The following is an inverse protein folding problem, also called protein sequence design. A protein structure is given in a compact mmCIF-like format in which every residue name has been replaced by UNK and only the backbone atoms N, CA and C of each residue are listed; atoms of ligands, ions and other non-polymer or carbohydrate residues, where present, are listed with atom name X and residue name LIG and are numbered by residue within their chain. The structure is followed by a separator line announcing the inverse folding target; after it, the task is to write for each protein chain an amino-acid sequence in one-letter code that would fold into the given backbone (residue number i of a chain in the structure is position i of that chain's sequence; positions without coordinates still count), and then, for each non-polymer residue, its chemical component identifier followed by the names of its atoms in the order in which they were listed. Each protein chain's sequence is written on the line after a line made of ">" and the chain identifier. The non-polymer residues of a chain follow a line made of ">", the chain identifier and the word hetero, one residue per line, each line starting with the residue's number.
data_IF_902508731576
#
_entry.id   IF_902508731576
#
_cell.length_a   1.000
_cell.length_b   1.000
_cell.length_c   1.000
_cell.angle_alpha   90.00
_cell.angle_beta   90.00
_cell.angle_gamma   90.00
#
_symmetry.space_group_name_H-M   'P 1'
#
loop_
_entity.id
_entity.type
_entity.pdbx_description
1 polymer ?
#
# COMPACT_ATOMS: atom_id res chain seq x y z
N UNK A 1 18.29 13.98 8.18
CA UNK A 1 18.02 13.93 6.85
C UNK A 1 17.42 14.40 5.93
N UNK A 2 18.41 15.60 5.52
CA UNK A 2 17.45 16.75 4.29
C UNK A 2 18.22 16.20 2.79
N UNK A 3 17.37 15.44 2.43
CA UNK A 3 17.69 15.44 0.86
C UNK A 3 16.88 16.34 0.58
N UNK A 4 17.81 17.22 -0.88
CA UNK A 4 17.49 18.23 -1.93
C UNK A 4 15.96 17.86 -2.21
N UNK A 5 15.23 16.93 -2.28
CA UNK A 5 14.33 16.47 -3.12
C UNK A 5 12.86 16.56 -2.08
N UNK A 6 13.49 17.05 -0.79
CA UNK A 6 12.36 17.11 0.16
C UNK A 6 11.73 18.72 -0.14
N UNK A 7 12.69 19.56 -0.75
CA UNK A 7 11.76 20.95 -0.73
C UNK A 7 10.91 20.77 -2.34
N UNK A 8 11.35 20.21 -3.39
CA UNK A 8 10.40 19.96 -4.28
C UNK A 8 8.94 19.37 -3.97
N UNK A 9 8.33 18.47 -3.37
CA UNK A 9 7.36 17.66 -3.50
C UNK A 9 6.52 18.33 -2.01
N UNK A 10 7.12 18.78 -1.22
CA UNK A 10 6.83 19.10 0.78
C UNK A 10 5.21 19.93 -0.08
N UNK A 11 5.15 20.76 -0.84
CA UNK A 11 3.97 21.49 -1.32
C UNK A 11 2.85 20.99 -1.37
N UNK A 12 3.08 19.45 -2.31
CA UNK A 12 2.15 18.60 -2.83
C UNK A 12 1.77 18.31 -1.08
N UNK A 13 2.50 17.63 -0.65
CA UNK A 13 2.09 16.51 0.88
C UNK A 13 2.10 17.72 1.76
N UNK A 14 2.50 18.90 1.65
CA UNK A 14 1.25 19.71 2.89
C UNK A 14 0.12 20.20 2.24
N UNK A 15 0.01 20.20 0.94
CA UNK A 15 -1.55 20.55 0.67
C UNK A 15 -2.47 19.23 1.03
N UNK A 16 -2.01 18.12 0.60
CA UNK A 16 -2.91 17.02 0.43
C UNK A 16 -2.90 16.14 1.97
N UNK A 17 -2.09 16.48 3.10
CA UNK A 17 -2.56 16.26 4.76
C UNK A 17 -3.32 17.51 4.84
N UNK A 18 -3.16 18.88 4.88
CA UNK A 18 -3.78 19.15 4.86
C UNK A 18 -5.24 19.77 4.76
N UNK A 19 -5.86 18.94 3.60
CA UNK A 19 -7.04 18.47 3.17
C UNK A 19 -8.06 17.01 4.05
N UNK A 20 -6.66 16.31 3.93
CA UNK A 20 -7.17 15.45 5.13
C UNK A 20 -7.83 15.53 6.34
N UNK A 21 -6.91 16.50 6.91
CA UNK A 21 -7.09 17.14 8.06
C UNK A 21 -8.33 18.17 7.83
N UNK A 22 -8.47 18.85 7.09
CA UNK A 22 -9.83 19.62 6.80
C UNK A 22 -11.18 18.86 6.81
N UNK A 23 -11.10 17.98 5.83
CA UNK A 23 -11.93 17.23 6.23
C UNK A 23 -12.50 15.80 7.37
N UNK A 24 -11.15 16.03 8.47
CA UNK A 24 -11.56 15.26 10.01
C UNK A 24 -11.12 13.35 9.29
N UNK A 25 -10.71 13.58 8.15
CA UNK A 25 -9.88 12.28 8.12
C UNK A 25 -8.47 11.84 8.85
N UNK A 26 -7.88 12.80 9.27
CA UNK A 26 -6.68 12.87 10.16
C UNK A 26 -7.11 13.82 11.10
N UNK A 27 -5.61 13.15 12.36
CA UNK A 27 -5.56 14.63 12.82
C UNK A 27 -4.54 15.55 13.23
N UNK A 28 -4.34 16.63 13.37
CA UNK A 28 -3.26 17.52 13.24
C UNK A 28 -1.73 16.81 13.65
N UNK A 29 -1.83 15.74 14.18
CA UNK A 29 0.26 15.31 14.51
C UNK A 29 0.13 14.53 13.32
N UNK A 30 -0.92 13.63 12.70
CA UNK A 30 -0.68 12.99 11.86
C UNK A 30 -0.95 13.66 10.22
N UNK A 31 -1.40 14.42 10.35
CA UNK A 31 -1.01 15.40 8.98
C UNK A 31 0.13 16.12 9.22
N UNK A 32 0.75 16.58 10.22
CA UNK A 32 2.08 16.94 10.52
C UNK A 32 3.17 15.57 10.03
N UNK A 33 2.77 14.26 10.26
CA UNK A 33 3.60 13.42 10.14
C UNK A 33 3.52 13.02 8.79
N UNK A 34 2.44 12.73 8.39
CA UNK A 34 2.21 13.27 6.62
C UNK A 34 2.67 13.68 5.22
N UNK A 35 3.10 15.25 5.95
CA UNK A 35 3.84 16.45 5.52
C UNK A 35 5.16 16.28 5.56
N UNK A 36 5.49 15.62 6.88
CA UNK A 36 6.87 15.24 6.33
C UNK A 36 7.88 13.93 6.39
N UNK A 37 6.85 13.09 6.52
CA UNK A 37 7.54 11.58 6.16
C UNK A 37 7.49 11.51 4.75
N UNK A 38 8.09 11.83 3.89
CA UNK A 38 8.58 11.58 2.13
C UNK A 38 8.18 9.85 1.65
N UNK A 39 8.52 8.95 3.00
CA UNK A 39 8.22 7.40 2.32
C UNK A 39 6.89 6.86 2.72
N UNK A 40 5.98 7.50 3.20
CA UNK A 40 4.55 7.07 3.76
C UNK A 40 3.93 8.20 4.98
N UNK A 41 2.92 7.48 5.29
CA UNK A 41 2.33 7.72 6.66
C UNK A 41 1.64 6.80 7.36
N UNK A 42 1.44 6.63 8.51
CA UNK A 42 1.18 5.67 9.82
C UNK A 42 0.19 6.39 10.70
N UNK A 43 -1.19 5.96 10.36
CA UNK A 43 -2.76 6.23 11.39
C UNK A 43 -2.86 5.25 12.40
N UNK A 44 -3.83 5.62 13.10
CA UNK A 44 -4.75 4.57 14.10
C UNK A 44 -5.86 4.64 14.01
N UNK A 45 -6.68 3.73 13.55
CA UNK A 45 -8.04 4.55 13.22
C UNK A 45 -8.68 3.92 14.82
N UNK A 46 -10.16 4.20 15.52
CA UNK A 46 -10.85 4.37 16.44
C UNK A 46 -10.98 2.84 17.26
N UNK A 47 -10.69 1.75 16.20
CA UNK A 47 -11.03 0.99 16.31
C UNK A 47 -9.76 -0.25 16.65
N UNK A 48 -8.58 0.53 17.24
CA UNK A 48 -7.06 0.13 17.22
C UNK A 48 -6.45 -0.70 15.97
N UNK A 49 -6.70 -0.72 14.85
CA UNK A 49 -6.04 -1.18 13.63
C UNK A 49 -5.57 0.52 13.49
N UNK A 50 -4.09 0.07 12.88
CA UNK A 50 -3.05 0.85 12.41
C UNK A 50 -2.97 0.42 10.77
N UNK A 51 -3.25 1.74 10.33
CA UNK A 51 -2.86 1.95 8.95
C UNK A 51 -1.73 2.87 8.36
N UNK A 52 -1.10 2.08 7.44
CA UNK A 52 0.34 2.43 7.36
C UNK A 52 0.04 2.46 5.24
N UNK A 53 0.40 3.64 5.14
CA UNK A 53 -0.10 3.98 3.55
C UNK A 53 1.52 4.41 2.87
N UNK A 54 2.17 3.31 1.95
CA UNK A 54 3.04 3.82 1.16
C UNK A 54 3.66 4.54 -0.18
N UNK A 55 4.06 5.48 0.18
CA UNK A 55 4.18 5.98 -1.44
C UNK A 55 5.45 4.90 -1.76
N UNK A 56 4.88 4.09 -2.81
CA UNK A 56 5.00 2.88 -4.02
C UNK A 56 5.58 3.47 -5.29
N UNK A 57 5.50 4.70 -5.27
CA UNK A 57 6.47 5.89 -6.92
C UNK A 57 7.74 5.75 -6.10
N UNK A 58 8.17 5.48 -5.07
CA UNK A 58 9.50 4.59 -4.49
C UNK A 58 10.34 3.94 -4.84
N UNK A 59 9.20 2.89 -5.68
CA UNK A 59 10.26 1.50 -6.01
C UNK A 59 9.49 1.27 -7.50
N UNK A 60 8.08 2.63 -7.95
CA UNK A 60 7.69 2.15 -9.46
C UNK A 60 8.73 2.76 -10.32
N UNK A 61 8.72 1.68 -11.70
CA UNK A 61 9.75 1.56 -12.48
C UNK A 61 10.14 2.61 -13.63
N UNK A 62 9.05 3.22 -13.64
CA UNK A 62 8.68 4.52 -14.72
C UNK A 62 8.85 5.49 -13.98
N UNK A 63 9.11 5.79 -12.29
CA UNK A 63 9.88 6.77 -12.19
C UNK A 63 10.94 7.07 -12.13
N UNK A 64 12.03 7.80 -13.14
CA UNK A 64 13.12 7.94 -12.91
C UNK A 64 14.17 8.02 -12.08
N UNK A 65 13.33 8.93 -11.08
CA UNK A 65 14.61 8.90 -9.96
C UNK A 65 15.00 8.20 -9.11
N UNK A 66 13.96 6.55 -9.08
CA UNK A 66 14.42 5.49 -8.41
C UNK A 66 15.59 5.01 -8.93
N UNK A 67 16.27 4.89 -10.08
CA UNK A 67 17.48 4.96 -10.61
C UNK A 67 18.84 5.13 -9.93
N UNK A 68 18.29 6.33 -9.39
CA UNK A 68 19.43 7.56 -8.82
C UNK A 68 20.32 6.53 -7.20
N UNK A 69 21.26 6.52 -7.13
CA UNK A 69 21.65 5.96 -5.64
C UNK A 69 21.24 3.93 -5.88
N UNK A 70 20.83 3.53 -6.94
CA UNK A 70 20.11 1.77 -7.25
C UNK A 70 20.95 1.33 -6.69
N UNK A 71 22.08 1.01 -6.39
CA UNK A 71 23.07 0.76 -5.53
C UNK A 71 22.51 0.78 -4.06
N UNK A 72 21.89 1.47 -3.67
CA UNK A 72 21.20 1.14 -2.18
C UNK A 72 19.79 0.61 -2.41
N UNK A 73 19.50 -0.86 -1.72
CA UNK A 73 17.88 -0.83 -1.92
C UNK A 73 16.84 -0.25 -1.52
N UNK A 74 17.12 0.54 -0.21
CA UNK A 74 16.07 1.32 0.21
C UNK A 74 16.78 3.17 0.64
N UNK A 75 17.12 3.97 -0.89
CA UNK A 75 17.48 5.17 -0.77
C UNK A 75 16.52 5.83 -0.05
N UNK A 76 15.41 5.77 -0.34
CA UNK A 76 14.03 6.62 0.00
C UNK A 76 13.98 6.23 1.69
N UNK A 77 14.60 5.18 2.47
CA UNK A 77 14.27 4.74 3.87
C UNK A 77 12.70 4.58 3.88
N UNK A 78 12.06 4.04 3.41
CA UNK A 78 10.15 3.74 2.98
C UNK A 78 10.26 2.11 3.57
N UNK A 79 11.38 1.56 3.39
CA UNK A 79 11.18 0.02 3.64
C UNK A 79 11.69 0.52 5.46
N UNK A 80 12.97 0.40 5.76
CA UNK A 80 12.89 1.33 7.33
C UNK A 80 11.87 1.39 7.61
N UNK A 81 11.16 2.93 7.46
CA UNK A 81 10.06 3.63 7.91
C UNK A 81 8.92 2.16 8.11
N UNK A 82 8.59 1.56 7.24
CA UNK A 82 7.31 0.06 7.15
C UNK A 82 8.29 -0.75 8.00
N UNK A 83 9.34 -1.22 8.84
CA UNK A 83 9.62 -2.23 9.20
C UNK A 83 9.75 -1.19 10.88
N UNK A 84 9.63 -0.63 11.34
CA UNK A 84 10.09 0.41 12.33
C UNK A 84 7.91 0.56 13.01
N UNK A 85 7.23 0.98 12.04
CA UNK A 85 6.26 0.85 12.13
C UNK A 85 5.65 -0.48 12.27
N UNK A 86 5.94 -1.74 11.66
CA UNK A 86 5.31 -2.84 12.04
C UNK A 86 5.94 -3.64 13.05
N UNK A 87 7.05 -3.42 13.69
CA UNK A 87 7.82 -3.71 14.73
C UNK A 87 7.45 -2.92 15.95
N UNK A 88 7.06 -1.76 15.91
CA UNK A 88 5.83 -0.81 16.89
C UNK A 88 4.97 -1.61 17.31
N UNK A 89 4.30 -1.92 16.25
CA UNK A 89 3.07 -2.61 16.05
C UNK A 89 3.00 -4.52 16.94
N UNK A 90 4.12 -4.99 16.09
CA UNK A 90 4.18 -5.86 16.82
C UNK A 90 4.39 -5.96 18.36
N UNK A 91 5.36 -5.53 19.07
CA UNK A 91 5.41 -4.76 20.34
C UNK A 91 3.89 -4.22 21.15
N UNK A 92 3.03 -3.79 20.53
CA UNK A 92 2.09 -3.34 20.95
C UNK A 92 0.96 -4.42 20.60
N UNK A 93 0.99 -5.37 20.15
CA UNK A 93 0.44 -6.43 19.54
C UNK A 93 -0.96 -5.68 18.77
N UNK A 94 -1.13 -4.94 17.83
CA UNK A 94 -1.59 -4.46 17.35
C UNK A 94 -1.51 -4.97 15.69
N UNK A 95 -3.08 -4.92 15.23
CA UNK A 95 -3.12 -5.09 13.37
C UNK A 95 -2.80 -4.06 12.66
N UNK A 96 -2.12 -4.56 11.60
CA UNK A 96 -1.57 -4.01 10.51
C UNK A 96 -2.55 -3.83 9.29
N UNK A 97 -2.89 -3.02 8.31
CA UNK A 97 -3.33 -2.95 7.13
C UNK A 97 -2.10 -1.49 6.24
N UNK A 98 -1.65 -2.56 5.34
CA UNK A 98 -0.15 -1.73 4.48
C UNK A 98 -1.53 -1.32 2.73
N UNK A 99 -1.43 -0.06 2.43
CA UNK A 99 -2.14 0.52 1.78
C UNK A 99 -0.62 1.10 0.85
N UNK A 100 -0.78 1.02 -0.43
CA UNK A 100 0.00 1.82 -1.40
C UNK A 100 -0.54 1.66 -2.63
N UNK A 101 -0.09 2.06 -3.55
CA UNK A 101 -0.78 2.43 -5.22
C UNK A 101 -0.27 1.77 -5.93
N UNK A 102 0.74 1.20 -6.52
CA UNK A 102 1.53 0.44 -7.32
C UNK A 102 2.09 -0.55 -6.33
N UNK A 103 1.42 -2.14 -6.76
CA UNK A 103 1.97 -3.33 -5.85
C UNK A 103 3.41 -3.99 -6.62
N UNK A 104 3.70 -4.36 -5.04
CA UNK A 104 5.09 -4.74 -5.47
C UNK A 104 5.22 -6.11 -5.61
N UNK A 105 5.91 -6.28 -6.80
CA UNK A 105 5.93 -7.87 -7.84
C UNK A 105 4.34 -8.25 -7.72
N UNK A 106 4.27 -8.58 -9.37
CA UNK A 106 3.36 -9.39 -9.75
C UNK A 106 3.36 -10.09 -11.49
N UNK A 107 3.61 -8.91 -12.09
CA UNK A 107 4.18 -8.96 -13.55
C UNK A 107 5.41 -8.20 -13.87
N UNK A 108 6.22 -7.99 -12.83
CA UNK A 108 7.84 -7.55 -12.80
C UNK A 108 8.06 -6.22 -13.73
N UNK A 109 6.87 -5.23 -14.11
CA UNK A 109 6.43 -4.59 -15.09
C UNK A 109 6.75 -3.22 -14.27
N UNK A 110 5.69 -3.09 -13.33
CA UNK A 110 5.62 -1.93 -12.23
C UNK A 110 6.34 -1.84 -11.13
N UNK A 111 6.95 -2.96 -10.50
CA UNK A 111 8.04 -1.77 -9.34
C UNK A 111 9.72 -2.72 -9.65
N UNK A 112 10.30 -2.07 -8.97
CA UNK A 112 11.87 -3.02 -9.10
C UNK A 112 12.17 -3.73 -8.53
N UNK A 113 12.99 -4.54 -8.92
CA UNK A 113 13.31 -5.78 -8.46
C UNK A 113 13.65 -5.73 -7.01
N UNK A 114 14.79 -5.08 -6.38
CA UNK A 114 15.36 -5.20 -5.44
C UNK A 114 14.35 -4.54 -3.98
N UNK A 115 13.83 -3.29 -4.33
CA UNK A 115 12.63 -2.80 -3.21
C UNK A 115 11.29 -3.84 -3.10
N UNK A 116 11.00 -4.60 -4.13
CA UNK A 116 9.90 -5.58 -4.43
C UNK A 116 10.32 -6.91 -3.86
N UNK A 117 11.38 -6.90 -3.67
CA UNK A 117 12.12 -8.44 -2.98
C UNK A 117 12.24 -8.16 -1.46
N UNK A 118 12.64 -6.81 -0.73
CA UNK A 118 12.92 -6.37 0.56
C UNK A 118 11.17 -6.42 1.03
N UNK A 119 10.56 -5.90 0.59
CA UNK A 119 9.08 -6.09 0.88
C UNK A 119 8.50 -7.34 1.23
N UNK A 120 8.75 -8.01 0.13
CA UNK A 120 8.34 -9.71 -0.18
C UNK A 120 8.61 -10.39 1.47
N UNK A 121 10.15 -10.05 1.80
CA UNK A 121 10.64 -10.08 2.63
C UNK A 121 10.07 -9.33 4.29
N UNK A 122 9.90 -8.51 4.30
CA UNK A 122 8.86 -7.89 5.77
C UNK A 122 7.67 -8.30 5.54
N UNK A 123 6.90 -9.01 4.39
CA UNK A 123 5.47 -9.28 4.39
C UNK A 123 5.78 -10.62 5.27
N UNK A 124 7.01 -11.26 4.65
CA UNK A 124 6.95 -13.01 5.24
C UNK A 124 7.25 -12.64 6.75
N UNK A 125 7.77 -11.32 7.60
CA UNK A 125 8.35 -11.92 8.70
C UNK A 125 7.34 -11.51 9.54
N UNK A 126 6.23 -9.98 8.82
CA UNK A 126 5.52 -10.00 10.07
C UNK A 126 4.19 -10.47 9.52
N UNK A 127 3.57 -11.31 8.78
CA UNK A 127 2.41 -12.19 8.24
C UNK A 127 2.35 -13.53 8.93
N UNK A 128 1.11 -13.85 9.13
CA UNK A 128 -0.16 -13.02 9.63
C UNK A 128 -0.35 -12.33 10.89
N UNK A 129 0.63 -12.55 11.96
CA UNK A 129 0.22 -12.15 13.16
C UNK A 129 0.06 -10.67 13.62
N UNK A 130 0.59 -9.64 12.89
CA UNK A 130 0.67 -8.41 12.37
C UNK A 130 -0.09 -7.89 11.50
N UNK A 131 0.63 -8.33 9.99
CA UNK A 131 -0.04 -7.32 8.95
C UNK A 131 -1.58 -8.37 8.77
N UNK A 132 -2.64 -8.08 8.77
CA UNK A 132 -3.97 -8.20 8.59
C UNK A 132 -4.35 -8.26 7.01
N UNK A 133 -3.82 -7.27 6.14
CA UNK A 133 -4.25 -7.01 4.86
C UNK A 133 -3.23 -6.02 4.06
N UNK A 134 -3.07 -6.67 2.53
CA UNK A 134 -2.21 -5.42 1.92
C UNK A 134 -3.13 -4.88 0.77
N UNK A 135 -3.34 -3.97 0.59
CA UNK A 135 -3.98 -2.90 -1.08
C UNK A 135 -3.13 -2.64 -1.67
N UNK A 136 -3.25 -2.43 -3.01
CA UNK A 136 -2.81 -1.77 -3.90
C UNK A 136 -3.80 -1.87 -4.89
N UNK A 137 -3.61 -0.77 -6.36
CA UNK A 137 -4.18 -0.45 -7.63
C UNK A 137 -3.50 -0.60 -9.01
N UNK A 138 -3.33 0.88 -9.28
CA UNK A 138 -2.47 0.92 -10.58
C UNK A 138 -2.98 0.47 -11.34
N UNK A 139 -2.90 -0.93 -11.52
CA UNK A 139 -3.25 -1.87 -12.58
C UNK A 139 -4.73 -1.38 -13.46
N UNK A 140 -5.37 -0.76 -12.87
CA UNK A 140 -6.75 -1.04 -13.17
C UNK A 140 -7.70 -2.22 -13.16
N UNK A 141 -7.25 -3.51 -13.21
CA UNK A 141 -7.82 -5.01 -13.00
C UNK A 141 -8.52 -5.15 -11.59
N UNK A 142 -9.45 -6.35 -11.50
CA UNK A 142 -9.66 -6.78 -10.54
C UNK A 142 -8.47 -7.75 -10.20
N UNK A 143 -7.90 -7.94 -9.16
CA UNK A 143 -6.70 -8.94 -9.36
C UNK A 143 -6.16 -9.27 -7.86
N UNK A 144 -5.76 -10.03 -7.52
CA UNK A 144 -5.45 -10.94 -6.15
C UNK A 144 -4.11 -11.33 -6.35
N UNK A 145 -2.92 -11.23 -5.27
CA UNK A 145 -2.20 -11.86 -4.54
C UNK A 145 -1.70 -12.60 -3.48
N UNK A 146 -1.16 -13.52 -3.60
CA UNK A 146 -0.88 -14.54 -2.45
C UNK A 146 0.55 -14.02 -1.94
N UNK A 147 1.21 -13.87 -0.47
CA UNK A 147 2.17 -13.91 -0.01
C UNK A 147 2.58 -15.47 0.47
N UNK A 148 3.51 -15.96 0.20
CA UNK A 148 3.82 -17.23 1.19
C UNK A 148 4.93 -17.13 1.70
N UNK A 149 4.91 -18.06 3.14
CA UNK A 149 6.06 -18.18 3.78
C UNK A 149 7.86 -18.80 2.91
N UNK A 150 8.51 -18.88 3.50
CA UNK A 150 9.76 -18.84 2.83
C UNK A 150 10.35 -18.18 1.70
N UNK A 151 10.26 -16.83 1.24
CA UNK A 151 10.35 -16.08 0.76
C UNK A 151 9.68 -16.47 -0.74
N UNK A 152 8.44 -16.99 -0.66
CA UNK A 152 7.89 -17.52 -1.71
C UNK A 152 8.57 -18.81 -2.39
N UNK A 153 9.22 -19.75 -2.08
CA UNK A 153 9.72 -20.15 -2.35
C UNK A 153 8.87 -21.73 -2.74
N UNK A 154 8.30 -21.95 -1.83
CA UNK A 154 7.13 -22.79 -1.39
C UNK A 154 5.35 -22.08 -1.65
N UNK A 155 4.61 -22.29 -3.13
CA UNK A 155 3.59 -22.31 -2.96
C UNK A 155 2.72 -23.42 -2.75
N UNK A 156 2.41 -23.61 -1.61
CA UNK A 156 1.36 -24.34 -0.81
C UNK A 156 0.37 -23.71 -0.07
N UNK A 157 -0.49 -24.28 0.20
CA UNK A 157 -1.49 -23.79 1.13
C UNK A 157 -1.17 -23.53 2.83
N UNK A 158 -0.29 -24.50 2.60
CA UNK A 158 0.15 -24.57 3.77
C UNK A 158 0.85 -23.57 4.54
N UNK A 159 1.63 -23.05 3.21
CA UNK A 159 2.85 -21.55 3.51
C UNK A 159 1.97 -20.36 2.66
N UNK A 160 0.67 -20.60 2.88
CA UNK A 160 0.00 -19.06 2.48
C UNK A 160 0.27 -18.31 3.84
N UNK A 161 0.53 -16.89 3.33
CA UNK A 161 0.38 -15.72 4.73
C UNK A 161 -0.68 -14.85 4.73
N UNK A 162 -0.57 -14.48 3.51
CA UNK A 162 -1.22 -13.29 3.40
C UNK A 162 -1.94 -12.55 2.21
N UNK A 163 -3.16 -12.40 2.41
CA UNK A 163 -3.54 -11.81 0.72
C UNK A 163 -3.01 -10.71 0.42
N UNK A 164 -2.78 -9.69 -0.95
CA UNK A 164 -2.52 -8.80 -1.24
C UNK A 164 -3.89 -8.36 -2.45
N UNK A 165 -4.67 -7.14 -1.99
CA UNK A 165 -6.09 -7.00 -2.60
C UNK A 165 -5.52 -5.99 -3.60
N UNK A 166 -5.70 -6.27 -5.06
CA UNK A 166 -5.91 -5.09 -5.98
C UNK A 166 -6.96 -4.13 -7.14
N UNK A 167 -7.71 -3.53 -6.38
CA UNK A 167 -8.53 -2.59 -6.74
C UNK A 167 -9.33 -2.59 -8.32
N UNK A 168 -9.91 -2.52 -8.86
CA UNK A 168 -10.41 -1.95 -10.03
C UNK A 168 -10.12 -0.64 -9.89
N UNK A 169 -10.35 -0.32 -11.53
CA UNK A 169 -10.13 1.31 -11.18
C UNK A 169 -11.80 1.96 -11.32
N UNK A 170 -12.27 2.92 -10.60
CA UNK A 170 -13.20 4.03 -11.73
C UNK A 170 -13.11 4.63 -12.84
N UNK A 171 -12.11 4.62 -13.16
CA UNK A 171 -12.05 5.28 -15.04
C UNK A 171 -11.99 3.84 -15.89
N UNK A 172 -12.70 4.13 -16.58
CA UNK A 172 -12.61 3.02 -17.90
C UNK A 172 -11.48 3.35 -18.95
N UNK A 173 -10.51 4.11 -18.59
CA UNK A 173 -9.38 4.15 -19.29
C UNK A 173 -8.37 3.29 -20.20
N UNK A 174 -8.21 2.04 -19.42
CA UNK A 174 -8.20 0.73 -20.04
C UNK A 174 -8.65 -0.28 -20.89
N UNK A 175 -9.65 0.31 -20.84
CA UNK A 175 -10.35 -0.57 -22.38
C UNK A 175 -11.46 -1.59 -20.82
N UNK A 176 -11.59 -1.57 -19.76
CA UNK A 176 -12.36 -1.95 -18.46
C UNK A 176 -13.52 -0.91 -18.21
N UNK A 177 -14.49 -2.06 -18.00
CA UNK A 177 -15.91 -1.37 -17.19
C UNK A 177 -15.70 -0.89 -15.94
N UNK A 178 -15.99 0.54 -15.56
CA UNK A 178 -15.82 1.24 -14.59
C UNK A 178 -16.67 0.49 -13.22
N UNK A 179 -15.72 0.76 -11.61
CA UNK A 179 -15.81 -0.33 -11.30
C UNK A 179 -15.35 -0.02 -9.56
N UNK A 180 -15.87 -0.16 -8.73
CA UNK A 180 -14.99 -0.43 -7.12
C UNK A 180 -15.30 -1.24 -6.43
N UNK A 181 -14.33 -1.70 -5.38
CA UNK A 181 -14.26 -2.43 -4.38
C UNK A 181 -15.08 -2.28 -2.87
N UNK A 182 -15.29 -3.32 -2.37
CA UNK A 182 -16.30 -3.17 -1.01
C UNK A 182 -15.60 -4.48 -0.26
N UNK A 183 -15.01 -4.24 0.81
CA UNK A 183 -14.53 -5.50 1.50
C UNK A 183 -15.81 -5.77 2.67
N UNK A 184 -16.02 -6.66 3.24
CA UNK A 184 -15.87 -6.91 4.94
C UNK A 184 -15.28 -7.54 5.19
N UNK A 185 -15.44 -7.31 6.94
CA UNK A 185 -13.43 -6.73 7.87
C UNK A 185 -14.06 -7.51 8.74
N UNK A 186 -13.62 -8.35 9.18
CA UNK A 186 -13.94 -8.84 10.75
C UNK A 186 -12.88 -7.86 11.91
N UNK A 187 -14.12 -6.94 12.88
CA UNK A 187 -13.41 -6.29 13.81
C UNK A 187 -12.31 -6.56 14.78
N UNK A 188 -12.92 -7.97 15.11
CA UNK A 188 -11.34 -8.38 15.95
C UNK A 188 -10.31 -8.50 15.66
N UNK A 189 -9.85 -9.25 14.48
CA UNK A 189 -8.81 -9.59 13.59
C UNK A 189 -8.10 -8.83 12.70
N UNK A 190 -9.09 -8.00 12.17
CA UNK A 190 -9.05 -7.05 10.90
C UNK A 190 -8.59 -8.08 9.78
N UNK A 191 -8.89 -9.20 9.48
CA UNK A 191 -8.82 -9.47 8.26
C UNK A 191 -10.17 -9.77 7.29
N UNK A 192 -9.88 -9.22 5.92
CA UNK A 192 -11.06 -9.55 4.78
C UNK A 192 -11.91 -11.13 5.12
N UNK A 193 -13.02 -10.85 5.37
CA UNK A 193 -13.70 -12.11 5.34
C UNK A 193 -14.36 -11.80 3.70
N UNK A 194 -15.17 -10.79 3.29
CA UNK A 194 -15.88 -11.14 1.96
C UNK A 194 -14.93 -10.07 1.14
N UNK A 195 -15.28 -10.66 -0.27
CA UNK A 195 -14.90 -8.93 -1.21
C UNK A 195 -16.19 -8.85 -1.99
N UNK A 196 -16.62 -7.73 -2.02
CA UNK A 196 -17.74 -7.51 -3.39
C UNK A 196 -17.30 -6.20 -4.46
N UNK A 197 -16.95 -7.00 -6.11
CA UNK A 197 -16.68 -5.67 -6.95
C UNK A 197 -17.69 -5.56 -7.49
N UNK A 198 -18.23 -4.01 -7.55
CA UNK A 198 -19.57 -3.54 -8.26
C UNK A 198 -18.72 -2.33 -9.67
N UNK A 199 -19.62 -2.98 -10.71
CA UNK A 199 -18.77 -2.58 -11.76
C UNK A 199 -19.99 -2.00 -12.95
N UNK A 200 -20.09 -0.86 -13.67
CA UNK A 200 -21.22 -0.87 -14.54
C UNK A 200 -20.65 -1.00 -16.11
N UNK A 201 -21.76 -1.35 -16.89
CA UNK A 201 -21.48 -1.60 -18.51
C UNK A 201 -21.08 -0.44 -18.83
N UNK A 202 -19.67 0.41 -19.27
CA UNK A 202 -19.52 1.32 -19.74
C UNK A 202 -20.13 1.43 -21.34
N UNK A 203 -20.26 0.23 -21.66
CA UNK A 203 -20.66 0.03 -23.33
C UNK A 203 -21.61 0.98 -23.50
N UNK A 204 -23.07 0.87 -22.42
CA UNK A 204 -24.22 1.19 -22.48
C UNK A 204 -24.38 2.30 -22.50
N UNK A 205 -23.15 3.29 -21.86
CA UNK A 205 -23.71 4.93 -21.43
C UNK A 205 -24.02 5.59 -22.81
N UNK A 206 -23.93 5.66 -24.18
CA UNK A 206 -24.25 6.11 -24.81
C UNK A 206 -25.72 5.76 -25.18
N UNK A 207 -26.21 5.26 -24.49
CA UNK A 207 -27.80 4.57 -24.19
C UNK A 207 -28.56 5.70 -23.63
N UNK A 208 -27.78 6.31 -22.15
CA UNK A 208 -28.19 7.53 -21.34
C UNK A 208 -28.36 8.99 -22.06
#
# INVERSE_FOLDING_TARGET
>A
LSSPYNEQQIWNYAHVSELWKFHGWINEEESQQARLHYGGYSIKTHLSLRIITLKTDLWYRNNLFNFINSTDHDTSGMLRFLIDELQTAEDASERIWILGHVASGWDARGSLPKPSDLFYQIVDRFSPHVIAGIFFGHTHEDQVMVYYSNNGTEQTSEHALMTGWIGPSVTPLTRLNSGFRVYEVDTGDFSIYESWTFYTDVSTFSEL
#
